data_IF_104735887768
#
_entry.id   IF_104735887768
#
_cell.length_a   1.000
_cell.length_b   1.000
_cell.length_c   1.000
_cell.angle_alpha   90.00
_cell.angle_beta   90.00
_cell.angle_gamma   90.00
#
_symmetry.space_group_name_H-M   'P 1'
#
loop_
_entity.id
_entity.type
_entity.pdbx_description
1 polymer ?
#
# COMPACT_ATOMS: atom_id res chain seq x y z
N UNK A 1 5.99 -33.06 -36.33
CA UNK A 1 5.17 -32.77 -35.34
C UNK A 1 5.33 -32.98 -33.90
N UNK A 2 6.31 -33.48 -33.03
CA UNK A 2 6.65 -32.94 -31.81
C UNK A 2 7.05 -32.07 -31.56
N UNK A 3 7.59 -30.67 -32.23
CA UNK A 3 8.32 -29.65 -31.93
C UNK A 3 7.12 -28.57 -31.76
N UNK A 4 6.04 -28.74 -33.03
CA UNK A 4 5.05 -27.83 -33.14
C UNK A 4 4.41 -27.45 -31.13
N UNK A 5 4.05 -28.43 -31.06
CA UNK A 5 3.42 -28.07 -29.60
C UNK A 5 4.10 -27.49 -28.61
N UNK A 6 5.41 -27.34 -28.61
CA UNK A 6 6.57 -27.00 -27.48
C UNK A 6 6.77 -25.66 -28.05
N UNK A 7 6.33 -25.21 -29.30
CA UNK A 7 6.71 -23.55 -29.50
C UNK A 7 5.05 -22.98 -28.91
N UNK A 8 3.93 -23.36 -29.70
CA UNK A 8 2.77 -22.99 -28.94
C UNK A 8 2.89 -22.97 -27.44
N UNK A 9 3.33 -23.38 -26.53
CA UNK A 9 3.32 -23.45 -25.34
C UNK A 9 3.93 -22.69 -24.50
N UNK A 10 4.85 -22.11 -25.53
CA UNK A 10 5.91 -20.91 -24.88
C UNK A 10 5.36 -19.61 -25.34
N UNK A 11 4.27 -19.32 -26.53
CA UNK A 11 3.38 -17.98 -26.59
C UNK A 11 2.41 -17.53 -26.14
N UNK A 12 2.07 -18.81 -24.94
CA UNK A 12 0.69 -18.25 -24.15
C UNK A 12 1.33 -17.49 -22.62
N UNK A 13 2.68 -18.13 -22.68
CA UNK A 13 2.76 -17.67 -21.39
C UNK A 13 3.85 -16.27 -21.51
N UNK A 14 3.70 -15.52 -22.40
CA UNK A 14 3.95 -13.78 -22.55
C UNK A 14 2.95 -13.03 -22.73
N UNK A 15 1.49 -13.32 -22.98
CA UNK A 15 0.26 -12.64 -22.99
C UNK A 15 -0.41 -12.27 -21.84
N UNK A 16 0.19 -13.42 -20.18
CA UNK A 16 -0.41 -12.86 -19.52
C UNK A 16 0.33 -11.67 -18.18
N UNK A 17 1.07 -10.62 -18.97
CA UNK A 17 1.68 -9.29 -18.04
C UNK A 17 0.49 -8.64 -18.63
N UNK A 18 -0.82 -8.34 -17.77
CA UNK A 18 -1.25 -6.96 -17.57
C UNK A 18 -0.49 -6.44 -17.22
N UNK A 19 0.60 -5.26 -18.12
CA UNK A 19 1.05 -4.04 -18.06
C UNK A 19 0.40 -3.44 -17.51
N UNK A 20 0.34 -1.93 -16.81
CA UNK A 20 -0.54 -1.07 -16.33
C UNK A 20 0.09 0.04 -16.87
N UNK A 21 -0.57 -0.05 -18.39
CA UNK A 21 -0.15 0.92 -19.76
C UNK A 21 -0.41 1.97 -19.59
N UNK A 22 -1.52 2.38 -18.73
CA UNK A 22 -2.27 3.34 -18.54
C UNK A 22 -1.18 4.19 -16.75
N UNK A 23 0.25 3.22 -16.48
CA UNK A 23 0.35 3.88 -15.22
C UNK A 23 2.23 4.43 -15.06
N UNK A 24 2.77 5.25 -15.48
CA UNK A 24 4.03 5.21 -15.40
C UNK A 24 4.81 5.53 -13.69
N UNK A 25 5.66 4.53 -13.25
CA UNK A 25 6.01 4.89 -12.23
C UNK A 25 6.94 6.21 -11.94
N UNK A 26 6.58 6.94 -10.63
CA UNK A 26 6.88 7.85 -10.78
C UNK A 26 8.27 8.06 -9.31
N UNK A 27 7.90 7.31 -8.27
CA UNK A 27 8.81 7.47 -7.14
C UNK A 27 7.94 6.62 -5.95
N UNK A 28 9.08 6.17 -5.08
CA UNK A 28 8.17 6.10 -3.98
C UNK A 28 8.16 6.55 -2.69
N UNK A 29 6.92 6.64 -1.71
CA UNK A 29 6.63 7.68 -1.44
C UNK A 29 6.72 6.75 0.54
N UNK A 30 6.73 7.72 1.30
CA UNK A 30 6.69 7.40 2.61
C UNK A 30 5.49 8.40 3.12
N UNK A 31 4.82 7.81 3.65
CA UNK A 31 3.42 8.70 4.49
C UNK A 31 4.02 8.61 6.53
N UNK A 32 4.67 9.34 6.79
CA UNK A 32 4.93 9.77 7.90
C UNK A 32 4.56 11.00 9.03
N UNK A 33 4.62 11.15 9.98
CA UNK A 33 4.36 12.46 10.88
C UNK A 33 3.11 13.68 10.61
N UNK A 34 2.81 12.88 9.30
CA UNK A 34 2.05 14.18 8.61
C UNK A 34 0.57 13.38 7.31
N UNK A 35 -0.23 14.36 7.80
CA UNK A 35 -1.27 13.99 6.62
C UNK A 35 -1.09 14.54 4.96
N UNK A 36 -1.07 12.96 4.08
CA UNK A 36 -0.54 13.47 2.78
C UNK A 36 -1.89 13.05 1.83
N UNK A 37 -1.84 13.96 0.71
CA UNK A 37 -2.96 13.99 -0.28
C UNK A 37 -2.42 12.98 -1.67
N UNK A 38 -2.93 12.25 -2.01
CA UNK A 38 -2.53 11.61 -3.72
C UNK A 38 -2.60 12.68 -4.45
N UNK A 39 -1.72 13.27 -4.81
CA UNK A 39 -2.21 14.41 -6.35
C UNK A 39 -2.74 14.11 -7.54
N UNK A 40 -3.15 14.96 -7.94
CA UNK A 40 -3.97 15.06 -9.15
C UNK A 40 -3.12 14.52 -10.41
N UNK A 41 -4.03 13.47 -10.95
CA UNK A 41 -3.05 12.63 -12.11
C UNK A 41 -2.21 11.70 -11.63
N UNK A 42 -2.04 11.53 -10.13
CA UNK A 42 -1.21 10.26 -9.51
C UNK A 42 -2.29 9.48 -8.99
N UNK A 43 -1.65 8.24 -8.98
CA UNK A 43 -2.25 7.00 -7.97
C UNK A 43 -1.20 6.27 -6.78
N UNK A 44 -1.72 6.64 -5.67
CA UNK A 44 -0.63 5.71 -5.13
C UNK A 44 -0.51 3.91 -4.79
N UNK A 45 0.06 3.24 -5.09
CA UNK A 45 -0.24 1.98 -4.16
C UNK A 45 0.82 2.07 -2.90
N UNK A 46 -0.11 1.55 -1.79
CA UNK A 46 1.17 1.62 -0.82
C UNK A 46 1.19 0.27 -0.61
N UNK A 47 1.90 -0.57 -0.17
CA UNK A 47 2.65 -1.73 -0.46
C UNK A 47 3.13 -2.03 1.27
N UNK A 48 3.41 -1.76 1.77
CA UNK A 48 3.91 -1.93 3.23
C UNK A 48 3.69 -0.90 4.61
N UNK A 49 3.61 -1.38 5.98
CA UNK A 49 3.10 -0.53 7.07
C UNK A 49 4.78 -0.77 8.12
N UNK A 50 5.69 0.17 8.10
CA UNK A 50 6.44 -0.29 9.19
C UNK A 50 5.88 0.84 10.84
N UNK A 51 6.02 -0.51 11.72
CA UNK A 51 5.80 0.06 13.58
C UNK A 51 6.70 -0.43 14.41
N UNK A 52 6.88 0.57 15.71
CA UNK A 52 7.82 0.13 16.71
C UNK A 52 6.60 -0.78 17.60
N UNK A 53 6.43 -2.10 17.44
CA UNK A 53 5.43 -2.41 18.40
C UNK A 53 6.44 -2.55 19.67
N UNK A 54 5.69 -2.87 20.78
CA UNK A 54 6.52 -2.89 22.37
C UNK A 54 5.81 -3.89 23.08
N UNK A 55 4.66 -4.46 22.59
CA UNK A 55 3.70 -5.43 23.06
C UNK A 55 2.76 -6.33 22.00
N UNK A 56 2.82 -7.43 21.76
CA UNK A 56 2.31 -8.50 21.20
C UNK A 56 1.35 -9.19 21.90
N UNK A 57 -0.08 -8.15 21.90
CA UNK A 57 -0.95 -9.24 23.01
C UNK A 57 -1.81 -9.70 22.19
N UNK A 58 -2.37 -11.14 22.26
CA UNK A 58 -3.09 -12.34 20.66
C UNK A 58 -3.87 -11.67 20.24
N UNK A 59 -4.24 -10.14 20.26
CA UNK A 59 -6.03 -10.48 19.74
C UNK A 59 -5.50 -8.63 18.99
N UNK A 60 -4.50 -7.57 19.65
CA UNK A 60 -4.41 -6.44 19.18
C UNK A 60 -2.57 -6.18 18.62
N UNK A 61 -2.18 -5.78 17.98
CA UNK A 61 -1.48 -4.91 17.42
C UNK A 61 -1.16 -3.42 18.29
N UNK A 62 -0.38 -3.54 19.00
CA UNK A 62 -0.32 -2.12 20.04
C UNK A 62 0.93 -1.85 20.14
N UNK A 63 1.12 -0.42 19.66
CA UNK A 63 2.04 0.54 19.48
C UNK A 63 2.68 1.43 20.68
N UNK A 64 3.80 1.95 20.96
CA UNK A 64 3.89 3.12 21.42
C UNK A 64 3.99 4.24 20.73
N UNK A 65 3.11 5.41 20.86
CA UNK A 65 2.73 6.85 19.85
C UNK A 65 2.80 7.93 21.27
N UNK A 66 4.09 8.72 21.44
CA UNK A 66 4.35 9.99 22.23
C UNK A 66 4.37 9.29 23.47
N UNK A 67 5.15 8.07 24.18
CA UNK A 67 4.93 7.34 25.46
C UNK A 67 3.55 6.74 25.67
N UNK A 68 2.70 6.75 25.05
CA UNK A 68 1.11 6.02 25.05
C UNK A 68 1.41 4.86 24.34
N UNK A 69 0.81 3.86 24.63
CA UNK A 69 -0.03 2.91 23.92
C UNK A 69 -1.22 3.12 23.24
N UNK A 70 -0.83 2.91 21.77
CA UNK A 70 -2.16 2.84 20.71
C UNK A 70 -2.41 1.62 20.04
N UNK A 71 -3.48 1.41 19.53
CA UNK A 71 -4.01 0.78 18.35
C UNK A 71 -3.20 1.32 17.34
N UNK A 72 -2.83 0.20 16.61
CA UNK A 72 -2.10 0.45 15.40
C UNK A 72 -3.18 0.76 14.29
N UNK A 73 -3.20 2.28 13.95
CA UNK A 73 -3.99 2.47 12.54
C UNK A 73 -3.38 2.99 11.39
N UNK A 74 -4.06 3.28 10.10
CA UNK A 74 -3.72 4.11 9.46
C UNK A 74 -5.17 4.84 8.62
N UNK A 75 -5.18 5.97 8.39
CA UNK A 75 -6.20 7.02 8.45
C UNK A 75 -6.42 7.35 7.26
N UNK A 76 -7.33 6.95 6.66
CA UNK A 76 -7.42 7.27 5.16
C UNK A 76 -8.86 7.88 5.13
N UNK A 77 -8.76 9.59 4.38
CA UNK A 77 -10.01 10.12 4.08
C UNK A 77 -10.91 10.21 6.09
N UNK A 78 -10.04 10.46 6.82
CA UNK A 78 -10.48 10.67 7.86
C UNK A 78 -11.36 9.73 8.75
N UNK A 79 -11.10 8.44 8.20
CA UNK A 79 -11.52 6.63 8.45
C UNK A 79 -10.19 5.84 8.96
N UNK A 80 -10.39 5.39 10.58
CA UNK A 80 -9.51 4.96 11.09
C UNK A 80 -9.58 3.51 10.49
N UNK A 81 -8.31 3.16 10.24
CA UNK A 81 -8.29 1.39 9.27
C UNK A 81 -6.87 0.39 10.60
N UNK A 82 -7.50 -0.26 10.63
CA UNK A 82 -6.58 -1.14 12.10
C UNK A 82 -6.43 -2.08 11.18
N UNK A 83 -5.12 -2.93 11.66
CA UNK A 83 -4.28 -3.89 11.47
C UNK A 83 -4.14 -4.76 11.86
N UNK A 84 -5.32 -4.78 12.90
CA UNK A 84 -5.83 -6.20 13.75
C UNK A 84 -7.25 -5.48 14.32
N UNK A 85 -8.23 -5.58 13.67
CA UNK A 85 -9.75 -5.91 13.98
C UNK A 85 -10.80 -5.28 13.58
N UNK A 86 -10.53 -4.79 12.24
CA UNK A 86 -11.68 -4.76 11.41
C UNK A 86 -11.01 -3.89 10.00
N UNK A 87 -10.35 -4.25 8.70
CA UNK A 87 -9.10 -4.99 8.89
C UNK A 87 -8.63 -4.35 7.74
N UNK A 88 -7.78 -3.36 7.44
CA UNK A 88 -6.26 -3.35 6.16
C UNK A 88 -5.68 -4.38 6.12
N UNK A 89 -6.43 -5.31 5.71
CA UNK A 89 -5.57 -7.10 5.72
C UNK A 89 -5.40 -7.39 4.41
N UNK A 90 -4.98 -6.53 3.42
CA UNK A 90 -4.22 -6.59 2.59
C UNK A 90 -3.32 -5.62 1.83
N UNK A 91 -2.02 -4.97 2.51
CA UNK A 91 -1.19 -4.67 1.68
C UNK A 91 -0.92 -5.28 0.23
N UNK A 92 -0.59 -5.42 -0.69
CA UNK A 92 -1.15 -3.64 -1.41
C UNK A 92 -2.73 -3.63 -1.66
N UNK A 93 -2.51 -1.85 -1.62
CA UNK A 93 -4.05 -1.36 -1.90
C UNK A 93 -3.68 -0.11 -2.35
N UNK A 94 -4.79 0.39 -3.29
CA UNK A 94 -4.60 1.38 -4.11
C UNK A 94 -5.37 2.62 -3.53
N UNK A 95 -5.08 3.89 -4.08
CA UNK A 95 -5.23 5.27 -3.36
C UNK A 95 -5.66 6.31 -4.45
N UNK A 96 -6.84 6.55 -5.15
CA UNK A 96 -6.94 7.68 -6.03
C UNK A 96 -6.63 8.91 -5.91
N UNK A 97 -6.60 9.68 -6.76
CA UNK A 97 -6.70 10.84 -6.43
C UNK A 97 -7.31 11.87 -5.61
N UNK A 98 -6.83 12.33 -5.02
CA UNK A 98 -7.51 13.24 -3.80
C UNK A 98 -7.41 12.45 -2.33
N UNK A 99 -7.13 11.19 -2.48
CA UNK A 99 -7.15 10.72 -1.11
C UNK A 99 -6.48 10.88 -0.21
N UNK A 100 -6.63 11.44 1.22
CA UNK A 100 -5.88 11.95 1.65
C UNK A 100 -5.39 10.14 3.06
N UNK A 101 -4.47 10.44 3.53
CA UNK A 101 -3.53 9.28 4.26
C UNK A 101 -2.74 9.52 5.62
N UNK A 102 -2.71 9.08 6.21
CA UNK A 102 -1.87 9.78 7.25
C UNK A 102 -2.12 8.17 8.11
N UNK A 103 -0.17 8.86 8.81
CA UNK A 103 -0.44 7.50 9.96
C UNK A 103 -0.67 7.98 11.08
N UNK A 104 -1.54 7.15 12.27
CA UNK A 104 -1.80 7.82 13.32
C UNK A 104 -1.02 7.92 14.44
N UNK A 105 0.01 7.57 14.03
CA UNK A 105 1.58 7.92 14.92
C UNK A 105 3.09 8.50 14.08
N UNK A 106 3.51 8.82 14.68
CA UNK A 106 5.06 9.52 14.41
C UNK A 106 5.96 8.36 14.63
N UNK A 107 5.76 7.35 15.15
CA UNK A 107 7.09 6.07 15.42
C UNK A 107 6.27 5.39 14.00
N UNK A 108 5.30 5.23 13.23
CA UNK A 108 5.36 4.79 12.48
C UNK A 108 5.60 5.00 10.82
N UNK A 109 5.03 4.49 9.67
CA UNK A 109 5.21 4.93 8.76
C UNK A 109 4.38 4.05 7.62
N UNK A 110 3.73 4.00 6.48
CA UNK A 110 3.43 3.35 5.40
C UNK A 110 4.09 3.41 3.99
N UNK A 111 4.91 2.94 3.74
CA UNK A 111 5.60 2.69 2.30
C UNK A 111 4.06 2.69 1.11
N UNK A 112 4.33 3.32 0.08
CA UNK A 112 4.27 2.94 -1.36
C UNK A 112 4.73 2.97 -2.00
N UNK A 113 4.10 3.34 -3.54
CA UNK A 113 4.81 3.42 -4.61
C UNK A 113 3.67 4.52 -5.69
N UNK A 114 3.96 5.94 -6.03
CA UNK A 114 3.59 6.54 -6.40
C UNK A 114 3.41 6.11 -8.24
N UNK A 115 2.32 6.57 -8.69
CA UNK A 115 2.59 6.36 -10.41
C UNK A 115 1.92 7.64 -10.94
N UNK A 116 2.50 7.73 -11.85
CA UNK A 116 1.18 8.83 -13.20
C UNK A 116 0.74 8.47 -14.14
N UNK A 117 -0.88 8.99 -14.18
CA UNK A 117 -1.65 7.86 -15.11
C UNK A 117 -1.20 9.03 -16.44
N UNK A 118 -0.85 8.05 -17.06
CA UNK A 118 -0.86 8.42 -18.59
C UNK A 118 -1.74 7.85 -19.63
N UNK A 119 -2.25 8.60 -19.91
CA UNK A 119 -4.05 8.43 -21.30
C UNK A 119 -3.34 7.55 -22.65
#
# INVERSE_FOLDING_TARGET
MKYICLIASFIVFTGASYAQDNLKFSRVIWVKDSTYTVPTGKVWKMESLFIQINKENSRELIGICNGQNKFLSVIINGGFYFVEGRELKSFPFWLPAGTKISSSCYSWWVTGVEYTITN
#
